data_IF_778256647784
#
_entry.id   IF_778256647784
#
_cell.length_a   1.000
_cell.length_b   1.000
_cell.length_c   1.000
_cell.angle_alpha   90.00
_cell.angle_beta   90.00
_cell.angle_gamma   90.00
#
_symmetry.space_group_name_H-M   'P 1'
#
loop_
_entity.id
_entity.type
_entity.pdbx_description
1 polymer ?
#
# COMPACT_ATOMS: atom_id res chain seq x y z
N UNK A 1 3.39 16.41 -0.80
CA UNK A 1 2.61 15.49 -1.75
C UNK A 1 0.83 15.76 -1.85
N UNK A 2 0.11 15.25 -2.78
CA UNK A 2 -1.23 15.64 -3.14
C UNK A 2 -1.67 14.00 -3.09
N UNK A 3 -2.58 13.65 -2.87
CA UNK A 3 -3.77 12.15 -2.93
C UNK A 3 -3.49 11.46 -4.02
N UNK A 4 -3.61 12.27 -5.20
CA UNK A 4 -3.59 12.09 -6.69
C UNK A 4 -1.93 11.91 -6.91
N UNK A 5 -1.07 12.68 -6.56
CA UNK A 5 0.37 12.03 -6.79
C UNK A 5 1.16 10.66 -5.96
N UNK A 6 0.53 10.58 -4.78
CA UNK A 6 0.12 9.20 -3.73
C UNK A 6 -0.31 8.39 -4.59
N UNK A 7 -1.19 8.15 -5.03
CA UNK A 7 -1.94 7.29 -5.91
C UNK A 7 -1.20 6.82 -7.46
N UNK A 8 -0.60 7.60 -7.91
CA UNK A 8 -0.05 7.71 -9.35
C UNK A 8 1.48 7.05 -8.76
N UNK A 9 1.87 6.79 -7.73
CA UNK A 9 3.12 6.59 -7.38
C UNK A 9 2.96 4.58 -6.57
N UNK A 10 1.88 4.92 -6.47
CA UNK A 10 1.69 3.21 -5.97
C UNK A 10 1.22 2.58 -7.67
N UNK A 11 0.42 2.77 -7.93
CA UNK A 11 0.25 2.79 -9.74
C UNK A 11 1.36 2.12 -10.20
N UNK A 12 2.41 3.32 -10.18
CA UNK A 12 3.62 2.72 -10.93
C UNK A 12 4.73 1.41 -10.23
N UNK A 13 4.63 1.81 -8.73
CA UNK A 13 5.30 0.74 -8.24
C UNK A 13 5.06 -0.55 -8.20
N UNK A 14 3.41 -0.70 -8.40
CA UNK A 14 3.00 -1.80 -8.55
C UNK A 14 3.19 -2.77 -10.17
N UNK A 15 3.25 -1.79 -11.16
CA UNK A 15 3.60 -2.00 -12.41
C UNK A 15 4.75 -2.69 -12.49
N UNK A 16 6.30 -1.81 -11.94
CA UNK A 16 7.56 -2.18 -11.81
C UNK A 16 8.01 -3.66 -11.17
N UNK A 17 7.06 -3.75 -10.12
CA UNK A 17 7.09 -4.73 -9.43
C UNK A 17 6.32 -6.40 -9.97
N UNK A 18 5.60 -6.05 -10.73
CA UNK A 18 4.59 -7.16 -11.69
C UNK A 18 5.79 -7.05 -12.51
N UNK A 19 6.27 -6.48 -13.20
CA UNK A 19 7.83 -6.48 -14.79
C UNK A 19 8.70 -7.28 -13.91
N UNK A 20 9.09 -7.48 -12.76
CA UNK A 20 10.06 -7.69 -12.36
C UNK A 20 9.80 -9.59 -11.33
N UNK A 21 8.83 -9.56 -11.47
CA UNK A 21 7.83 -11.02 -11.05
C UNK A 21 8.19 -10.52 -9.31
N UNK A 22 8.28 -8.85 -8.85
CA UNK A 22 7.91 -9.91 -7.32
C UNK A 22 6.26 -9.60 -6.89
N UNK A 23 5.71 -10.43 -6.28
CA UNK A 23 4.55 -10.87 -5.91
C UNK A 23 4.13 -10.21 -4.93
N UNK A 24 3.19 -8.93 -4.74
CA UNK A 24 2.90 -8.49 -3.18
C UNK A 24 1.74 -9.06 -2.42
N UNK A 25 2.04 -9.02 -1.00
CA UNK A 25 0.25 -9.79 -0.46
C UNK A 25 -0.98 -9.63 -1.01
N UNK A 26 -1.78 -9.70 -0.84
CA UNK A 26 -3.64 -9.24 -1.29
C UNK A 26 -3.49 -8.13 -0.80
N UNK A 27 -3.18 -8.24 0.45
CA UNK A 27 -3.61 -6.82 1.15
C UNK A 27 -3.24 -5.70 0.82
N UNK A 28 -2.13 -5.78 -0.34
CA UNK A 28 -1.35 -4.50 -0.60
C UNK A 28 -2.40 -3.99 -1.83
N UNK A 29 -3.48 -4.21 -2.85
CA UNK A 29 -4.27 -3.89 -3.02
C UNK A 29 -5.40 -3.67 -2.36
N UNK A 30 -6.10 -3.62 -1.31
CA UNK A 30 -7.12 -3.73 -0.60
C UNK A 30 -7.44 -2.26 -0.58
N UNK A 31 -8.89 -1.96 -0.94
CA UNK A 31 -9.63 -1.00 -0.71
C UNK A 31 -9.60 -0.25 1.16
N UNK A 32 -9.95 0.71 0.84
CA UNK A 32 -10.44 1.32 2.49
C UNK A 32 -11.55 0.77 3.24
N UNK A 33 -12.37 0.26 2.13
CA UNK A 33 -13.40 -0.61 2.47
C UNK A 33 -13.14 -2.07 2.84
N UNK A 34 -12.19 -3.05 2.03
CA UNK A 34 -11.60 -3.92 2.58
C UNK A 34 -11.05 -4.15 3.92
N UNK A 35 -10.34 -2.93 3.95
CA UNK A 35 -9.30 -2.46 5.10
C UNK A 35 -10.57 -2.36 6.67
N UNK A 36 -11.58 -1.86 6.11
CA UNK A 36 -12.12 -1.54 7.70
C UNK A 36 -13.18 -3.17 7.69
N UNK A 37 -13.71 -4.07 6.71
CA UNK A 37 -13.66 -5.14 7.15
C UNK A 37 -12.56 -6.47 7.66
N UNK A 38 -11.32 -6.19 7.40
CA UNK A 38 -10.40 -7.11 7.90
C UNK A 38 -9.84 -6.23 8.75
N UNK A 39 -10.08 -5.24 9.73
CA UNK A 39 -9.60 -4.46 10.27
C UNK A 39 -8.83 -5.69 11.95
N UNK A 40 -10.13 -5.92 12.40
CA UNK A 40 -10.17 -7.27 13.73
C UNK A 40 -9.19 -8.43 13.49
N UNK A 41 -9.03 -8.92 12.06
CA UNK A 41 -8.00 -10.43 11.70
C UNK A 41 -6.67 -9.34 11.50
N UNK A 42 -6.61 -8.12 11.31
CA UNK A 42 -5.06 -8.10 10.62
C UNK A 42 -4.51 -6.83 12.10
N UNK A 43 -3.98 -7.25 12.89
CA UNK A 43 -3.58 -5.93 14.07
C UNK A 43 -2.42 -6.27 13.81
N UNK A 44 -1.28 -7.27 13.71
CA UNK A 44 -0.31 -6.96 13.26
C UNK A 44 0.31 -6.46 12.02
N UNK A 45 -0.50 -6.19 10.80
CA UNK A 45 -0.04 -5.13 9.92
C UNK A 45 -0.29 -3.44 10.64
N UNK A 46 -1.30 -3.06 11.34
CA UNK A 46 -1.29 -1.97 12.01
C UNK A 46 -0.57 -1.28 12.95
N UNK A 47 -0.08 -2.74 13.88
CA UNK A 47 0.89 -2.89 14.74
C UNK A 47 2.39 -2.59 14.29
N UNK A 48 2.93 -3.07 13.42
CA UNK A 48 4.06 -2.92 12.84
C UNK A 48 4.35 -1.84 11.36
N UNK A 49 3.31 -1.32 11.14
CA UNK A 49 3.13 -0.39 9.75
C UNK A 49 3.68 -1.01 8.74
N UNK A 50 2.97 -1.79 8.73
CA UNK A 50 3.27 -3.35 7.30
C UNK A 50 2.43 -2.59 5.68
N UNK A 51 3.20 -2.19 5.39
CA UNK A 51 2.55 -1.77 3.82
C UNK A 51 3.23 -0.52 3.11
N UNK A 52 2.47 0.41 2.47
CA UNK A 52 2.67 1.37 1.10
C UNK A 52 3.02 2.17 2.56
N UNK A 53 4.56 2.60 1.84
CA UNK A 53 5.14 4.06 2.54
C UNK A 53 5.63 4.51 1.51
N UNK A 54 5.42 6.29 1.62
CA UNK A 54 5.72 7.11 0.63
C UNK A 54 5.78 8.10 1.16
N UNK A 55 6.99 8.93 0.83
CA UNK A 55 7.60 10.21 1.48
C UNK A 55 8.36 10.97 0.51
N UNK A 56 7.93 12.32 0.30
CA UNK A 56 9.12 12.92 0.05
C UNK A 56 10.07 14.00 0.79
N UNK A 57 10.36 13.30 2.06
CA UNK A 57 11.06 13.67 3.16
C UNK A 57 11.04 14.82 3.52
N UNK A 58 9.72 15.44 3.45
CA UNK A 58 9.50 16.65 4.13
C UNK A 58 10.10 18.32 2.95
N UNK A 59 10.09 17.63 1.61
CA UNK A 59 10.22 18.42 0.91
C UNK A 59 8.97 19.60 0.38
#
# INVERSE_FOLDING_TARGET
>A
MKRSEVNQYIDYAMNFMAENKFYLPPWACWTPSDWLQMRERCEEIFENGLGWDITDFGS
#
